data_IF_930078224032
#
_entry.id   IF_930078224032
#
_cell.length_a   1.000
_cell.length_b   1.000
_cell.length_c   1.000
_cell.angle_alpha   90.00
_cell.angle_beta   90.00
_cell.angle_gamma   90.00
#
_symmetry.space_group_name_H-M   'P 1'
#
loop_
_entity.id
_entity.type
_entity.pdbx_description
1 polymer ?
#
# COMPACT_ATOMS: atom_id res chain seq x y z
N UNK A 1 42.56 -16.92 -23.11
CA UNK A 1 41.77 -16.47 -22.33
C UNK A 1 40.76 -15.01 -23.00
N UNK A 2 40.84 -14.99 -23.94
CA UNK A 2 39.90 -14.12 -24.87
C UNK A 2 39.08 -14.86 -25.43
N UNK A 3 38.44 -15.76 -25.39
CA UNK A 3 37.32 -16.22 -26.11
C UNK A 3 36.17 -16.25 -25.67
N UNK A 4 36.25 -16.52 -23.87
CA UNK A 4 35.22 -16.43 -22.39
C UNK A 4 34.69 -14.98 -22.97
N UNK A 5 35.47 -13.77 -23.63
CA UNK A 5 34.86 -12.03 -22.78
C UNK A 5 33.89 -11.85 -24.29
N UNK A 6 34.34 -12.25 -25.24
CA UNK A 6 33.70 -12.32 -26.48
C UNK A 6 32.03 -13.40 -26.36
N UNK A 7 32.29 -14.40 -25.86
CA UNK A 7 30.71 -14.96 -25.61
C UNK A 7 29.88 -14.61 -24.58
N UNK A 8 30.47 -14.21 -23.82
CA UNK A 8 29.56 -13.08 -22.59
C UNK A 8 28.96 -11.60 -23.37
N UNK A 9 29.55 -10.97 -24.39
CA UNK A 9 29.21 -10.17 -25.20
C UNK A 9 27.80 -10.46 -25.81
N UNK A 10 28.29 -11.47 -26.72
CA UNK A 10 27.32 -11.99 -27.47
C UNK A 10 25.72 -12.85 -26.87
N UNK A 11 25.78 -12.49 -25.05
CA UNK A 11 24.60 -13.25 -24.52
C UNK A 11 24.12 -12.32 -23.89
N UNK A 12 24.60 -10.59 -23.93
CA UNK A 12 23.97 -9.54 -23.14
C UNK A 12 23.25 -8.89 -24.53
N UNK A 13 23.70 -9.10 -25.88
CA UNK A 13 23.29 -8.54 -26.90
C UNK A 13 21.53 -9.54 -27.30
N UNK A 14 21.60 -11.01 -26.83
CA UNK A 14 20.62 -11.50 -27.05
C UNK A 14 19.27 -11.14 -25.54
N UNK A 15 20.04 -10.73 -24.31
CA UNK A 15 19.11 -10.47 -22.99
C UNK A 15 18.64 -9.38 -23.41
N UNK A 16 19.15 -7.72 -23.96
CA UNK A 16 18.54 -6.53 -24.17
C UNK A 16 17.73 -7.19 -25.37
N UNK A 17 17.45 -8.05 -26.62
CA UNK A 17 16.82 -7.75 -27.54
C UNK A 17 15.61 -8.66 -27.12
N UNK A 18 15.71 -9.03 -25.94
CA UNK A 18 14.29 -9.63 -25.49
C UNK A 18 13.62 -8.72 -24.64
N UNK A 19 14.52 -7.85 -23.62
CA UNK A 19 13.75 -6.56 -23.36
C UNK A 19 13.12 -5.22 -24.23
N UNK A 20 13.54 -5.48 -25.77
CA UNK A 20 12.59 -4.84 -26.65
C UNK A 20 11.89 -5.04 -27.43
N UNK A 21 11.94 -6.48 -27.32
CA UNK A 21 10.96 -7.61 -28.69
C UNK A 21 8.97 -7.66 -28.32
N UNK A 22 8.86 -7.29 -26.57
CA UNK A 22 7.65 -7.79 -26.79
C UNK A 22 6.97 -6.78 -25.84
N UNK A 23 6.12 -5.60 -26.23
CA UNK A 23 5.11 -4.53 -26.16
C UNK A 23 4.09 -5.56 -25.35
N UNK A 24 3.76 -6.81 -25.33
CA UNK A 24 2.78 -7.50 -24.87
C UNK A 24 2.90 -7.73 -23.17
N UNK A 25 4.23 -7.76 -22.93
CA UNK A 25 4.46 -8.43 -21.00
C UNK A 25 3.86 -7.08 -20.38
N UNK A 26 3.27 -5.83 -20.87
CA UNK A 26 2.56 -5.37 -19.58
C UNK A 26 1.22 -5.29 -19.87
N UNK A 27 1.00 -6.26 -19.89
CA UNK A 27 -0.43 -6.69 -20.20
C UNK A 27 -0.59 -7.89 -19.22
N UNK A 28 -0.02 -8.82 -18.85
CA UNK A 28 -0.41 -9.72 -18.07
C UNK A 28 -0.28 -9.64 -16.41
N UNK A 29 -0.08 -8.55 -16.53
CA UNK A 29 -0.33 -7.68 -15.17
C UNK A 29 -1.89 -7.41 -14.48
N UNK A 30 -2.73 -7.68 -15.72
CA UNK A 30 -4.00 -6.97 -15.25
C UNK A 30 -5.35 -7.67 -14.42
N UNK A 31 -5.46 -8.88 -14.55
CA UNK A 31 -6.12 -9.72 -14.02
C UNK A 31 -6.70 -9.34 -12.37
N UNK A 32 -5.88 -8.85 -11.61
CA UNK A 32 -6.14 -8.52 -10.23
C UNK A 32 -6.45 -6.74 -10.41
N UNK A 33 -6.26 -6.23 -10.90
CA UNK A 33 -7.44 -4.99 -10.68
C UNK A 33 -8.59 -5.09 -10.75
N UNK A 34 -9.04 -5.46 -11.87
CA UNK A 34 -10.44 -5.85 -12.12
C UNK A 34 -10.85 -6.79 -11.40
N UNK A 35 -10.54 -7.36 -10.00
CA UNK A 35 -11.19 -8.12 -9.23
C UNK A 35 -12.15 -7.57 -7.66
N UNK A 36 -12.72 -7.62 -7.26
CA UNK A 36 -13.73 -6.81 -6.58
C UNK A 36 -12.71 -6.84 -5.24
N UNK A 37 -11.92 -7.58 -4.58
CA UNK A 37 -10.76 -7.45 -4.11
C UNK A 37 -9.68 -6.22 -4.19
N UNK A 38 -9.57 -6.29 -5.60
CA UNK A 38 -7.87 -5.56 -6.11
C UNK A 38 -8.87 -3.96 -6.04
N UNK A 39 -10.38 -3.89 -6.41
CA UNK A 39 -10.96 -2.31 -6.38
C UNK A 39 -11.43 -1.95 -4.91
N UNK A 40 -11.79 -2.66 -4.20
CA UNK A 40 -11.73 -2.68 -2.61
C UNK A 40 -10.41 -2.02 -2.11
N UNK A 41 -9.07 -2.66 -2.43
CA UNK A 41 -7.77 -2.29 -1.81
C UNK A 41 -7.45 -0.99 -2.20
N UNK A 42 -7.48 -1.05 -3.66
CA UNK A 42 -7.09 0.55 -4.68
C UNK A 42 -8.38 1.93 -3.86
N UNK A 43 -9.46 1.82 -4.17
CA UNK A 43 -10.44 2.52 -3.03
C UNK A 43 -9.92 2.77 -1.87
N UNK A 44 -9.63 1.85 -1.42
CA UNK A 44 -8.76 2.02 0.39
C UNK A 44 -7.51 2.90 0.31
N UNK A 45 -6.71 3.01 -0.97
CA UNK A 45 -5.58 3.88 -1.08
C UNK A 45 -6.03 5.07 -1.34
N UNK A 46 -7.32 5.28 -2.74
CA UNK A 46 -7.82 6.68 -2.30
C UNK A 46 -8.60 7.20 -1.53
N UNK A 47 -9.07 6.90 -0.67
CA UNK A 47 -9.65 7.19 0.10
C UNK A 47 -8.79 7.36 1.60
N UNK A 48 -7.96 6.72 1.85
CA UNK A 48 -6.65 7.49 2.67
C UNK A 48 -6.02 8.72 1.99
N UNK A 49 -5.73 8.56 1.22
CA UNK A 49 -5.00 9.94 0.50
C UNK A 49 -6.08 10.90 0.35
N UNK A 50 -7.26 11.12 0.31
CA UNK A 50 -8.67 12.25 0.00
C UNK A 50 -8.75 12.40 1.39
N UNK A 51 -9.15 11.77 2.26
CA UNK A 51 -8.76 12.04 4.00
C UNK A 51 -7.80 12.93 4.34
N UNK A 52 -6.51 12.43 3.96
CA UNK A 52 -4.92 13.00 4.69
C UNK A 52 -4.96 14.29 4.10
N UNK A 53 -5.84 14.87 2.82
CA UNK A 53 -5.71 15.88 1.86
C UNK A 53 -6.61 16.72 2.29
N UNK A 54 -7.95 16.58 2.41
CA UNK A 54 -9.26 17.49 2.57
C UNK A 54 -10.23 17.20 3.70
N UNK A 55 -9.49 16.10 4.80
CA UNK A 55 -9.95 16.06 6.29
C UNK A 55 -9.36 15.70 7.27
N UNK A 56 -8.40 16.74 7.50
CA UNK A 56 -7.03 16.22 8.91
C UNK A 56 -7.46 16.23 9.82
N UNK A 57 -8.93 16.54 10.33
CA UNK A 57 -9.00 16.62 11.45
C UNK A 57 -10.24 15.45 12.10
N UNK A 58 -10.81 14.71 11.26
CA UNK A 58 -11.12 13.69 11.07
C UNK A 58 -10.06 12.77 11.25
N UNK A 59 -9.48 12.60 10.63
CA UNK A 59 -7.64 12.01 10.63
C UNK A 59 -7.72 12.01 11.87
N UNK A 60 -7.51 13.06 12.23
CA UNK A 60 -6.47 13.25 14.07
C UNK A 60 -7.69 12.62 15.10
N UNK A 61 -8.85 12.81 14.68
CA UNK A 61 -9.93 12.56 15.66
C UNK A 61 -10.23 10.94 16.15
N UNK A 62 -9.84 10.11 14.73
CA UNK A 62 -9.45 8.51 14.19
C UNK A 62 -7.91 8.64 14.88
N UNK A 63 -6.84 8.54 15.01
CA UNK A 63 -5.59 8.79 15.20
C UNK A 63 -5.70 8.75 16.74
N UNK A 64 -6.58 9.41 17.22
CA UNK A 64 -6.49 9.41 18.99
C UNK A 64 -7.22 8.38 19.48
N UNK A 65 -7.97 7.89 18.58
CA UNK A 65 -8.64 6.46 19.39
C UNK A 65 -7.84 5.06 18.81
N UNK A 66 -7.05 5.16 18.05
CA UNK A 66 -6.14 3.83 17.48
C UNK A 66 -4.96 3.83 18.69
N UNK A 67 -5.43 3.06 19.15
CA UNK A 67 -4.17 1.94 19.78
C UNK A 67 -2.97 1.53 18.92
N UNK A 68 -1.97 1.12 20.22
CA UNK A 68 -1.09 -0.25 19.28
C UNK A 68 -0.12 0.99 19.11
N UNK A 69 1.01 0.32 18.38
CA UNK A 69 2.03 0.62 17.67
C UNK A 69 2.16 -0.27 16.16
N UNK A 70 3.13 0.20 15.36
CA UNK A 70 3.20 -0.33 13.94
C UNK A 70 4.84 -1.56 14.39
N UNK A 71 4.33 -3.08 14.55
CA UNK A 71 4.83 -3.90 14.61
C UNK A 71 5.72 -4.25 13.19
N UNK A 72 5.91 -3.53 12.05
CA UNK A 72 6.44 -3.70 10.60
C UNK A 72 6.09 -4.65 10.33
N UNK A 73 5.04 -5.34 10.44
CA UNK A 73 4.44 -6.49 9.59
C UNK A 73 4.29 -6.34 7.92
N UNK A 74 4.53 -4.96 7.48
CA UNK A 74 4.67 -4.95 6.38
C UNK A 74 3.52 -4.90 5.33
N UNK A 75 1.99 -5.15 6.01
CA UNK A 75 0.76 -5.93 5.51
C UNK A 75 0.80 -4.43 5.24
N UNK A 76 0.29 -3.25 5.54
CA UNK A 76 0.37 -2.17 4.82
C UNK A 76 1.26 -1.85 3.00
N UNK A 77 2.71 -2.22 3.50
CA UNK A 77 3.04 -2.21 2.15
C UNK A 77 2.79 -2.66 1.26
N UNK A 78 1.97 -3.92 1.15
CA UNK A 78 1.12 -5.08 0.52
C UNK A 78 -0.13 -4.94 -0.23
N UNK A 79 -0.76 -3.87 0.06
CA UNK A 79 -2.23 -3.89 0.28
C UNK A 79 -2.90 -3.58 -1.84
N UNK A 80 -1.89 -3.30 -2.48
CA UNK A 80 -2.10 -3.15 -3.81
C UNK A 80 -1.22 -3.77 -4.65
N UNK A 81 -0.30 -2.66 -4.61
CA UNK A 81 1.08 -3.21 -5.02
C UNK A 81 2.24 -3.28 -3.98
N UNK A 82 3.16 -4.36 -3.97
CA UNK A 82 4.20 -4.00 -3.07
C UNK A 82 5.22 -2.50 -3.04
N UNK A 83 5.33 -2.23 -2.06
CA UNK A 83 5.73 -0.85 -1.89
C UNK A 83 7.06 -1.33 -2.46
N UNK A 84 8.53 -0.52 -3.29
CA UNK A 84 9.26 -0.82 -3.55
C UNK A 84 10.64 -0.58 -1.85
N UNK A 85 10.09 0.54 -1.36
CA UNK A 85 10.47 0.15 0.19
C UNK A 85 10.22 -0.79 1.18
N UNK A 86 9.83 -1.94 0.36
CA UNK A 86 9.57 -3.42 1.47
C UNK A 86 10.75 -4.20 1.31
N UNK A 87 11.36 -4.76 2.41
CA UNK A 87 12.15 -6.24 2.43
C UNK A 87 12.09 -6.55 3.18
N UNK A 88 11.50 -8.00 3.04
CA UNK A 88 11.39 -9.18 4.06
C UNK A 88 9.91 -8.79 4.48
N UNK A 89 10.01 -7.99 4.91
CA UNK A 89 8.47 -7.67 5.99
C UNK A 89 8.69 -5.86 6.21
N UNK A 90 10.02 -5.63 6.37
CA UNK A 90 10.16 -4.03 7.14
C UNK A 90 10.36 -3.03 5.86
N UNK A 91 9.50 -1.86 6.84
CA UNK A 91 9.87 -0.73 5.61
C UNK A 91 10.92 -0.13 5.95
N UNK A 92 11.40 -0.03 4.69
CA UNK A 92 13.37 0.30 4.91
C UNK A 92 13.06 2.05 5.39
N UNK A 93 12.02 2.88 4.98
CA UNK A 93 11.74 4.21 4.74
C UNK A 93 10.45 4.81 6.13
N UNK A 94 11.01 3.65 7.50
CA UNK A 94 10.13 3.46 8.45
C UNK A 94 10.78 5.06 9.33
N UNK A 95 11.85 5.07 9.61
CA UNK A 95 12.39 6.33 10.27
C UNK A 95 13.07 7.35 9.77
N UNK A 96 12.92 7.13 8.34
CA UNK A 96 13.60 8.19 7.56
C UNK A 96 12.93 9.48 7.09
N UNK A 97 12.14 8.60 5.77
CA UNK A 97 10.81 9.43 4.92
C UNK A 97 9.44 8.58 4.38
N UNK A 98 9.00 8.36 5.78
CA UNK A 98 7.19 8.33 5.49
C UNK A 98 6.75 9.09 4.93
N UNK A 99 6.22 8.75 4.30
CA UNK A 99 4.71 9.78 3.33
C UNK A 99 3.89 9.66 4.10
N UNK A 100 3.39 11.30 4.24
CA UNK A 100 1.97 11.24 5.72
C UNK A 100 0.86 10.48 5.64
N UNK A 101 0.52 10.02 4.26
CA UNK A 101 -0.81 8.42 4.21
C UNK A 101 0.12 7.53 4.60
N UNK A 102 1.17 6.95 5.00
CA UNK A 102 1.73 5.87 5.33
C UNK A 102 1.84 6.57 7.07
N UNK A 103 2.52 7.32 7.60
CA UNK A 103 2.21 7.84 9.06
C UNK A 103 1.17 7.46 9.85
N UNK A 104 -0.32 7.82 9.43
CA UNK A 104 -1.55 8.00 9.28
C UNK A 104 -1.77 6.40 9.13
N UNK A 105 -1.47 5.54 8.55
CA UNK A 105 -2.37 4.13 8.58
C UNK A 105 -2.48 3.12 9.82
N UNK A 106 -3.05 2.88 10.36
CA UNK A 106 -4.28 2.69 9.84
C UNK A 106 -5.18 4.56 10.30
N UNK A 107 -5.70 4.90 9.53
CA UNK A 107 -6.74 6.30 9.81
C UNK A 107 -8.07 5.03 10.94
N UNK A 108 -8.32 4.04 10.36
CA UNK A 108 -9.55 3.54 11.09
C UNK A 108 -9.53 2.48 10.96
N UNK A 109 -10.73 1.58 11.64
CA UNK A 109 -11.02 -0.15 11.62
C UNK A 109 -11.08 -0.50 10.46
N UNK A 110 -12.04 0.12 9.23
CA UNK A 110 -11.77 -0.35 7.95
C UNK A 110 -10.50 -0.54 6.93
N UNK A 111 -9.67 0.41 7.23
CA UNK A 111 -8.76 0.00 6.90
C UNK A 111 -7.85 -1.42 7.20
N UNK A 112 -8.29 -1.78 8.36
CA UNK A 112 -7.29 -3.01 9.41
C UNK A 112 -8.18 -3.98 8.77
N UNK A 113 -9.38 -3.97 8.52
CA UNK A 113 -10.39 -4.99 7.57
C UNK A 113 -9.99 -5.41 6.38
N UNK A 114 -9.26 -4.41 5.42
CA UNK A 114 -8.69 -4.81 4.15
C UNK A 114 -7.16 -5.54 4.72
N UNK A 115 -6.87 -5.44 5.53
CA UNK A 115 -5.58 -6.46 5.79
C UNK A 115 -5.64 -7.80 6.57
N UNK A 116 -5.14 -8.84 6.26
CA UNK A 116 -5.52 -9.92 6.75
C UNK A 116 -4.91 -10.01 7.88
N UNK A 117 -5.70 -9.47 9.04
CA UNK A 117 -5.20 -9.75 10.39
C UNK A 117 -3.95 -9.66 11.05
N UNK A 118 -3.00 -9.38 9.99
CA UNK A 118 -1.29 -9.46 10.68
C UNK A 118 -0.85 -7.76 11.69
N UNK A 119 -1.96 -6.96 11.45
CA UNK A 119 -1.25 -5.59 12.22
C UNK A 119 -1.94 -5.51 13.65
N UNK A 120 -0.85 -5.11 14.30
CA UNK A 120 -1.08 -4.85 15.48
C UNK A 120 -2.01 -3.59 16.31
N UNK A 121 -2.12 -2.51 15.33
CA UNK A 121 -3.16 -1.99 15.55
C UNK A 121 -4.72 -2.17 15.84
N UNK A 122 -5.07 -1.26 17.21
CA UNK A 122 -6.66 -2.11 16.97
C UNK A 122 -7.42 -0.54 17.80
N UNK A 123 -8.48 -0.55 17.25
CA UNK A 123 -9.89 0.52 17.20
C UNK A 123 -10.99 0.14 18.66
N UNK A 124 -11.03 0.97 19.72
CA UNK A 124 -12.35 0.67 20.90
C UNK A 124 -13.15 -0.14 20.36
N UNK A 125 -13.44 -1.08 20.50
CA UNK A 125 -15.11 -1.80 20.14
C UNK A 125 -16.26 -1.34 20.73
N UNK A 126 -15.85 -0.16 22.18
CA UNK A 126 -17.10 0.65 22.92
C UNK A 126 -16.86 1.75 21.88
N UNK A 127 -18.02 2.16 20.82
CA UNK A 127 -18.13 3.32 19.57
C UNK A 127 -18.50 4.56 20.96
N UNK A 128 -17.32 5.40 20.65
CA UNK A 128 -17.30 6.89 21.85
C UNK A 128 -18.88 7.20 21.51
N UNK A 129 -19.71 8.28 22.66
CA UNK A 129 -20.61 8.93 22.24
C UNK A 129 -20.83 9.81 21.35
N UNK A 130 -19.79 10.17 20.33
CA UNK A 130 -19.70 10.93 19.46
C UNK A 130 -18.08 10.16 18.74
N UNK A 131 -19.11 9.50 17.73
CA UNK A 131 -18.35 8.85 16.31
C UNK A 131 -17.93 10.07 15.56
N UNK A 132 -16.28 10.27 15.09
CA UNK A 132 -15.85 11.37 14.22
C UNK A 132 -16.52 11.04 12.95
N UNK A 133 -17.05 11.99 12.13
CA UNK A 133 -17.83 11.32 10.89
C UNK A 133 -17.08 12.35 9.96
N UNK A 134 -16.44 12.17 8.91
CA UNK A 134 -15.84 12.58 7.73
C UNK A 134 -16.84 14.13 7.46
N UNK A 135 -16.07 15.21 6.80
CA UNK A 135 -17.00 16.35 7.06
C UNK A 135 -17.32 16.39 5.25
N UNK A 136 -16.82 15.33 4.58
CA UNK A 136 -17.73 14.75 3.35
C UNK A 136 -18.44 13.98 3.40
N UNK A 137 -19.34 13.85 2.07
CA UNK A 137 -20.28 12.38 2.46
C UNK A 137 -19.77 11.39 2.07
N UNK A 138 -19.82 10.25 2.72
CA UNK A 138 -19.69 8.67 3.16
C UNK A 138 -19.67 8.29 1.72
N UNK A 139 -19.55 8.91 0.39
CA UNK A 139 -19.63 8.19 -0.44
C UNK A 139 -18.71 6.67 -1.32
N UNK A 140 -17.40 6.57 0.33
CA UNK A 140 -16.87 5.48 0.17
C UNK A 140 -17.51 4.25 1.25
N UNK A 141 -18.67 4.81 1.73
CA UNK A 141 -19.04 3.76 2.70
C UNK A 141 -20.45 2.63 2.27
N UNK A 142 -20.18 2.85 0.56
CA UNK A 142 -21.02 1.27 0.00
C UNK A 142 -20.34 0.01 -0.10
#
# INVERSE_FOLDING_TARGET
>A
MFKRRIDLLKNQSIIAARIFANPFHCLEGMPILFSARGLRMLWGKIRRFGLCAFDPHYVEQQLSLRQGSCNQCGACCKLIFSCPYLKENRCLIYDTCRPDVCKRFPIDERDLRNLNGVCSYSFPTKLPEVVPTPSFPRLWDR
#
